data_IF_494337176576
#
_entry.id   IF_494337176576
#
_cell.length_a   1.000
_cell.length_b   1.000
_cell.length_c   1.000
_cell.angle_alpha   90.00
_cell.angle_beta   90.00
_cell.angle_gamma   90.00
#
_symmetry.space_group_name_H-M   'P 1'
#
loop_
_entity.id
_entity.type
_entity.pdbx_description
1 polymer ?
#
# COMPACT_ATOMS: atom_id res chain seq x y z
N UNK A 1 -50.91 -33.04 -5.81
CA UNK A 1 -52.10 -31.91 -5.47
C UNK A 1 -50.44 -30.92 -5.05
N UNK A 2 -51.46 -29.96 -6.36
CA UNK A 2 -51.68 -28.81 -6.13
C UNK A 2 -50.94 -27.39 -5.46
N UNK A 3 -50.47 -27.16 -5.55
CA UNK A 3 -50.16 -25.95 -6.62
C UNK A 3 -49.97 -24.52 -5.77
N UNK A 4 -49.84 -23.49 -6.07
CA UNK A 4 -49.92 -22.06 -6.26
C UNK A 4 -48.76 -21.20 -6.61
N UNK A 5 -49.11 -20.65 -7.77
CA UNK A 5 -48.18 -19.16 -8.20
C UNK A 5 -48.85 -18.23 -7.98
N UNK A 6 -47.41 -17.30 -7.70
CA UNK A 6 -48.48 -15.87 -7.29
C UNK A 6 -46.98 -14.57 -7.92
N UNK A 7 -47.20 -14.07 -9.24
CA UNK A 7 -46.36 -13.60 -9.37
C UNK A 7 -47.08 -11.81 -9.24
N UNK A 8 -46.30 -10.86 -8.26
CA UNK A 8 -46.80 -9.37 -8.17
C UNK A 8 -45.16 -8.60 -9.32
N UNK A 9 -45.86 -7.93 -10.31
CA UNK A 9 -45.12 -7.04 -11.09
C UNK A 9 -45.48 -5.59 -10.52
N UNK A 10 -45.11 -4.72 -9.96
CA UNK A 10 -45.53 -3.09 -10.23
C UNK A 10 -44.24 -2.37 -10.64
N UNK A 11 -44.58 -2.32 -12.11
CA UNK A 11 -44.00 -0.91 -12.79
C UNK A 11 -44.39 0.06 -12.33
N UNK A 12 -44.13 1.47 -12.15
CA UNK A 12 -44.23 2.57 -12.14
C UNK A 12 -43.29 3.54 -13.13
N UNK A 13 -43.61 4.27 -13.88
CA UNK A 13 -42.46 5.24 -14.24
C UNK A 13 -42.95 6.64 -14.26
N UNK A 14 -42.12 7.60 -14.97
CA UNK A 14 -42.83 8.94 -14.80
C UNK A 14 -42.16 10.15 -14.18
N UNK A 15 -41.74 10.86 -13.76
CA UNK A 15 -41.44 12.19 -14.91
C UNK A 15 -40.91 13.08 -15.05
N UNK A 16 -39.92 13.39 -15.99
CA UNK A 16 -38.87 14.55 -16.17
C UNK A 16 -39.04 15.78 -15.72
N UNK A 17 -38.59 16.83 -15.37
CA UNK A 17 -38.58 18.08 -15.33
C UNK A 17 -37.64 19.12 -15.66
N UNK A 18 -37.49 19.64 -16.65
CA UNK A 18 -36.06 20.48 -17.29
C UNK A 18 -37.10 22.28 -16.48
N UNK A 19 -36.10 22.66 -16.14
CA UNK A 19 -36.27 24.44 -15.92
C UNK A 19 -34.71 24.89 -16.58
N UNK A 20 -34.70 25.47 -17.24
CA UNK A 20 -33.65 26.29 -18.05
C UNK A 20 -34.74 27.93 -18.23
N UNK A 21 -33.78 28.57 -17.35
CA UNK A 21 -33.74 30.22 -16.84
C UNK A 21 -32.40 30.74 -17.64
N UNK A 22 -32.40 31.22 -18.58
CA UNK A 22 -31.31 32.16 -19.40
C UNK A 22 -31.60 33.40 -18.96
N UNK A 23 -31.76 34.71 -18.71
CA UNK A 23 -31.45 36.32 -19.42
C UNK A 23 -30.13 36.21 -19.10
N UNK A 24 -29.64 37.06 -20.55
CA UNK A 24 -28.87 38.05 -20.38
C UNK A 24 -29.73 39.74 -20.61
N UNK A 25 -28.85 40.79 -20.38
CA UNK A 25 -28.03 41.73 -20.99
C UNK A 25 -27.75 42.79 -20.05
N UNK A 26 -26.35 42.98 -19.73
CA UNK A 26 -25.58 43.89 -21.09
C UNK A 26 -25.71 45.46 -21.25
N UNK A 27 -24.63 46.12 -21.25
CA UNK A 27 -24.96 47.35 -20.68
C UNK A 27 -23.05 48.38 -20.76
N UNK A 28 -22.38 48.60 -21.79
CA UNK A 28 -21.35 49.73 -22.63
C UNK A 28 -21.61 50.97 -21.52
N UNK A 29 -20.24 51.51 -21.45
CA UNK A 29 -19.66 52.28 -21.87
C UNK A 29 -18.97 53.25 -20.99
N UNK A 30 -17.34 53.19 -21.95
CA UNK A 30 -16.42 54.20 -22.01
C UNK A 30 -15.76 54.72 -20.66
N UNK A 31 -15.08 55.39 -21.00
CA UNK A 31 -13.42 56.57 -21.06
C UNK A 31 -13.08 56.89 -20.13
N UNK A 32 -11.70 57.16 -20.47
CA UNK A 32 -11.12 58.36 -19.58
C UNK A 32 -9.77 57.90 -18.81
N UNK A 33 -8.97 58.38 -19.77
CA UNK A 33 -7.17 59.00 -19.05
C UNK A 33 -7.09 59.13 -17.91
N UNK A 34 -6.08 59.50 -17.51
CA UNK A 34 -4.73 60.17 -17.34
C UNK A 34 -4.07 59.71 -16.80
N UNK A 35 -2.95 60.10 -16.29
CA UNK A 35 -1.54 59.62 -16.04
C UNK A 35 -0.95 59.93 -14.87
N UNK A 36 0.30 59.62 -14.24
CA UNK A 36 0.99 60.01 -13.07
C UNK A 36 0.88 60.51 -11.62
N UNK A 37 1.90 59.94 -10.87
CA UNK A 37 3.18 60.68 -10.84
C UNK A 37 3.85 59.53 -9.52
N UNK A 38 5.35 59.09 -9.34
CA UNK A 38 5.76 59.10 -8.58
C UNK A 38 5.65 58.27 -7.10
N UNK A 39 5.97 57.98 -6.25
CA UNK A 39 6.94 57.96 -5.11
C UNK A 39 6.85 56.47 -4.97
N UNK A 40 8.83 56.43 -4.71
CA UNK A 40 9.43 56.01 -3.91
C UNK A 40 9.08 55.49 -2.46
N UNK A 41 8.94 54.63 -1.95
CA UNK A 41 9.32 54.90 0.03
C UNK A 41 10.07 53.38 0.46
N UNK A 42 11.00 53.57 1.15
CA UNK A 42 12.44 52.56 1.33
C UNK A 42 11.52 50.87 1.94
N UNK A 43 12.73 50.12 1.70
CA UNK A 43 12.81 49.06 2.10
C UNK A 43 12.48 48.88 3.85
N UNK A 44 11.88 48.13 4.73
CA UNK A 44 12.08 47.65 5.60
C UNK A 44 12.40 45.90 5.77
N UNK A 45 13.42 45.70 6.02
CA UNK A 45 13.83 44.74 5.91
C UNK A 45 13.51 44.35 7.65
N UNK A 46 12.01 43.34 7.92
CA UNK A 46 11.57 43.10 9.24
C UNK A 46 12.06 41.02 9.05
N UNK A 47 13.29 41.11 9.44
CA UNK A 47 14.11 40.11 10.22
C UNK A 47 13.06 39.20 10.92
N UNK A 48 11.64 38.27 10.14
CA UNK A 48 10.83 37.94 11.40
C UNK A 48 11.49 36.17 11.54
N UNK A 49 12.15 35.73 12.02
CA UNK A 49 11.70 33.94 11.59
C UNK A 49 10.88 32.86 11.81
N UNK A 50 10.45 32.43 10.99
CA UNK A 50 9.19 31.82 10.44
C UNK A 50 9.66 30.49 11.45
N UNK A 51 8.96 30.71 12.46
CA UNK A 51 8.49 29.56 13.44
C UNK A 51 7.52 28.13 12.06
N UNK A 52 8.33 27.76 11.39
CA UNK A 52 6.92 27.19 10.17
C UNK A 52 6.05 25.85 11.12
N UNK A 53 5.34 26.59 11.87
CA UNK A 53 4.08 25.80 12.49
C UNK A 53 2.98 25.87 11.04
N UNK A 54 2.82 25.89 10.29
CA UNK A 54 1.83 25.55 9.27
C UNK A 54 0.80 24.88 9.53
N UNK A 55 -0.26 25.63 9.82
CA UNK A 55 -1.94 25.35 9.73
C UNK A 55 -2.08 24.02 8.96
N UNK A 56 -2.23 22.88 9.46
CA UNK A 56 -2.60 21.76 8.24
C UNK A 56 -3.11 22.21 7.31
N UNK A 57 -3.58 21.52 6.03
CA UNK A 57 -4.25 21.85 4.93
C UNK A 57 -4.79 20.93 4.24
N UNK A 58 -6.06 20.89 3.55
CA UNK A 58 -6.17 19.46 2.74
C UNK A 58 -6.67 18.39 3.87
N UNK A 59 -6.57 17.40 3.25
CA UNK A 59 -6.60 15.97 3.87
C UNK A 59 -6.18 15.99 5.58
N UNK A 60 -5.05 16.26 5.54
CA UNK A 60 -4.41 16.36 6.67
C UNK A 60 -5.36 16.84 8.06
N UNK A 61 -5.51 18.27 7.59
CA UNK A 61 -6.60 18.87 8.89
C UNK A 61 -7.83 18.37 8.93
N UNK A 62 -8.42 17.81 8.05
CA UNK A 62 -10.06 17.04 7.54
C UNK A 62 -9.70 15.61 8.75
N UNK A 63 -8.67 14.68 8.83
CA UNK A 63 -8.52 13.82 9.58
C UNK A 63 -8.10 14.06 10.83
N UNK A 64 -7.46 14.87 11.28
CA UNK A 64 -7.12 15.92 12.41
C UNK A 64 -8.38 16.33 12.59
N UNK A 65 -8.97 17.04 12.33
CA UNK A 65 -10.79 17.45 12.66
C UNK A 65 -11.71 16.17 12.98
N UNK A 66 -11.94 15.21 12.47
CA UNK A 66 -12.19 13.74 12.32
C UNK A 66 -11.88 12.97 13.54
N UNK A 67 -10.43 12.90 14.23
CA UNK A 67 -9.58 12.05 15.09
C UNK A 67 -9.81 10.93 14.29
N UNK A 68 -9.81 10.95 13.21
CA UNK A 68 -10.31 9.39 12.73
C UNK A 68 -9.38 9.04 10.64
N UNK A 69 -9.07 8.03 10.53
CA UNK A 69 -8.84 7.77 9.15
C UNK A 69 -9.31 6.17 8.91
N UNK A 70 -9.30 5.85 7.54
CA UNK A 70 -9.28 4.28 7.23
C UNK A 70 -8.30 4.40 6.64
N UNK A 71 -8.10 2.96 6.47
CA UNK A 71 -6.49 2.29 5.94
C UNK A 71 -6.91 1.19 5.05
N UNK A 72 -6.19 1.09 3.80
CA UNK A 72 -7.03 -0.06 3.13
C UNK A 72 -5.74 -0.76 3.61
N UNK A 73 -6.30 -2.21 3.89
CA UNK A 73 -5.16 -3.31 4.01
C UNK A 73 -6.00 -4.76 3.43
N UNK A 74 -4.80 -5.85 3.46
CA UNK A 74 -4.79 -7.21 2.45
C UNK A 74 -5.24 -8.42 2.84
N UNK A 75 -5.16 -8.17 4.59
CA UNK A 75 -5.13 -9.22 5.28
C UNK A 75 -4.29 -10.20 5.26
N UNK A 76 -3.34 -9.90 5.36
CA UNK A 76 -2.27 -10.53 4.63
C UNK A 76 -0.98 -10.22 5.83
N UNK A 77 -0.86 -11.72 7.08
CA UNK A 77 -0.39 -11.78 8.25
C UNK A 77 1.24 -11.68 7.73
N UNK A 78 1.90 -11.28 8.49
CA UNK A 78 2.05 -10.37 9.73
C UNK A 78 1.81 -8.99 9.23
N UNK A 79 1.81 -8.02 8.03
CA UNK A 79 1.67 -6.88 7.65
C UNK A 79 0.32 -6.35 8.22
N UNK A 80 -1.04 -6.46 6.88
CA UNK A 80 -2.09 -5.90 7.80
C UNK A 80 -3.22 -7.21 7.42
N UNK A 81 -3.94 -7.29 8.29
CA UNK A 81 -5.38 -7.75 9.14
C UNK A 81 -6.01 -7.73 10.01
N UNK A 82 -7.00 -8.57 10.12
CA UNK A 82 -7.95 -8.59 11.01
C UNK A 82 -7.70 -9.31 11.80
N UNK A 83 -7.57 -9.27 13.08
CA UNK A 83 -7.68 -9.93 14.36
C UNK A 83 -9.14 -10.83 14.69
N UNK A 84 -9.20 -11.84 15.61
CA UNK A 84 -10.08 -12.44 15.43
C UNK A 84 -11.30 -11.82 16.41
N UNK A 85 -11.18 -10.47 16.64
CA UNK A 85 -12.58 -9.43 17.02
C UNK A 85 -13.11 -8.26 15.91
N UNK A 86 -12.64 -9.11 14.78
CA UNK A 86 -12.56 -7.44 13.47
C UNK A 86 -11.84 -6.35 13.83
N UNK A 87 -11.15 -6.00 14.42
CA UNK A 87 -9.96 -4.92 14.29
C UNK A 87 -8.54 -5.17 13.25
N UNK A 88 -8.41 -3.79 13.00
CA UNK A 88 -7.13 -4.15 11.94
C UNK A 88 -6.11 -4.27 13.02
N UNK A 89 -5.16 -4.88 12.55
CA UNK A 89 -3.94 -5.18 13.28
C UNK A 89 -2.71 -5.65 12.32
N UNK A 90 -1.31 -6.00 12.64
CA UNK A 90 -0.34 -6.19 12.12
C UNK A 90 0.80 -5.20 12.11
N UNK A 91 2.01 -5.29 11.28
CA UNK A 91 3.09 -4.48 11.16
C UNK A 91 2.54 -2.63 10.81
N UNK A 92 1.84 -2.92 9.62
CA UNK A 92 1.74 -2.05 8.78
C UNK A 92 0.54 -0.82 9.47
N UNK A 93 -0.80 -1.57 10.21
CA UNK A 93 -1.47 -0.44 11.17
C UNK A 93 -1.29 -0.32 12.16
N UNK A 94 -0.26 -0.88 12.88
CA UNK A 94 0.30 -0.77 14.42
C UNK A 94 1.43 0.51 13.91
N UNK A 95 2.39 0.35 13.04
CA UNK A 95 3.15 1.49 12.69
C UNK A 95 2.16 2.68 12.69
N UNK A 96 1.24 2.47 11.35
CA UNK A 96 0.15 3.70 11.36
C UNK A 96 -0.24 4.17 12.36
N UNK A 97 -1.09 3.17 13.23
CA UNK A 97 -1.49 4.06 14.11
C UNK A 97 -0.54 4.68 15.16
N UNK A 98 0.55 4.21 15.66
CA UNK A 98 1.47 5.41 16.04
C UNK A 98 1.87 6.86 15.53
N UNK A 99 2.44 6.37 14.24
CA UNK A 99 2.69 7.53 13.58
C UNK A 99 1.32 8.82 13.84
N UNK A 100 0.27 8.24 13.26
CA UNK A 100 -0.92 9.14 13.63
C UNK A 100 -1.41 9.78 14.43
N UNK A 101 -1.38 9.11 15.61
CA UNK A 101 -1.59 9.27 17.33
C UNK A 101 -0.28 10.64 17.38
N UNK A 102 0.80 10.41 16.96
CA UNK A 102 1.83 11.39 16.63
C UNK A 102 1.10 12.66 16.27
N UNK A 103 0.42 12.47 15.05
CA UNK A 103 -0.29 13.70 13.93
C UNK A 103 -1.51 14.33 14.79
N UNK A 104 -2.25 13.69 15.92
CA UNK A 104 -3.47 13.97 16.15
C UNK A 104 -4.49 12.71 16.08
N UNK A 105 -4.28 12.05 15.12
CA UNK A 105 -5.47 11.39 15.05
C UNK A 105 -5.51 9.88 15.82
N UNK A 106 -5.87 9.89 16.64
CA UNK A 106 -6.22 8.50 17.23
C UNK A 106 -7.38 6.96 16.73
N UNK A 107 -8.02 7.11 15.92
CA UNK A 107 -8.87 6.48 15.25
C UNK A 107 -8.32 6.11 14.32
N UNK A 108 -8.04 4.63 14.00
CA UNK A 108 -7.42 3.81 12.55
C UNK A 108 -8.37 2.91 12.50
N UNK A 109 -9.48 2.77 11.52
CA UNK A 109 -10.19 2.20 10.50
C UNK A 109 -10.02 1.35 9.57
N UNK A 110 -10.33 -0.18 9.41
CA UNK A 110 -9.81 -0.57 8.18
C UNK A 110 -10.63 -0.69 7.18
N UNK A 111 -10.18 -1.04 5.84
CA UNK A 111 -11.03 -1.99 4.74
C UNK A 111 -10.35 -3.21 4.19
N UNK A 112 -10.91 -3.89 4.24
CA UNK A 112 -9.98 -5.14 3.73
C UNK A 112 -10.53 -5.40 2.41
N UNK A 113 -9.32 -5.15 1.20
CA UNK A 113 -9.79 -5.79 0.20
C UNK A 113 -8.28 -6.43 -0.22
N UNK A 114 -8.85 -7.26 -1.71
CA UNK A 114 -8.04 -7.77 -2.39
C UNK A 114 -6.37 -6.94 -2.64
N UNK A 115 -5.56 -7.88 -2.40
CA UNK A 115 -3.74 -6.82 -2.97
C UNK A 115 -3.99 -6.09 -3.66
N UNK A 116 -4.13 -6.66 -4.79
CA UNK A 116 -4.26 -6.37 -5.91
C UNK A 116 -5.19 -4.93 -6.48
N UNK A 117 -6.12 -4.83 -5.78
CA UNK A 117 -7.06 -3.96 -5.31
C UNK A 117 -6.27 -2.49 -5.00
N UNK A 118 -5.28 -2.85 -4.02
CA UNK A 118 -4.90 -1.73 -2.90
C UNK A 118 -4.87 -0.57 -3.79
N UNK A 119 -4.10 -0.11 -4.51
CA UNK A 119 -3.39 1.29 -5.52
C UNK A 119 -4.92 1.73 -6.01
N UNK A 120 -5.82 1.01 -6.50
CA UNK A 120 -7.27 1.42 -7.14
C UNK A 120 -8.09 1.74 -6.30
N UNK A 121 -7.90 1.16 -5.32
CA UNK A 121 -9.05 1.89 -3.75
C UNK A 121 -9.05 3.06 -3.38
N UNK A 122 -7.46 3.18 -3.10
CA UNK A 122 -6.93 4.66 -2.61
C UNK A 122 -6.93 5.50 -3.72
N UNK A 123 -6.79 5.46 -5.04
CA UNK A 123 -7.07 5.99 -5.75
C UNK A 123 -8.91 6.67 -6.21
N UNK A 124 -9.62 5.45 -5.70
CA UNK A 124 -11.13 5.71 -5.63
C UNK A 124 -11.92 6.38 -4.46
N UNK A 125 -10.84 6.84 -3.77
CA UNK A 125 -10.94 7.30 -2.34
C UNK A 125 -11.86 6.56 -1.26
N UNK A 126 -11.63 5.04 -1.14
CA UNK A 126 -12.78 3.84 -0.61
C UNK A 126 -11.84 4.45 0.91
N UNK A 127 -10.76 4.43 1.20
CA UNK A 127 -9.50 4.69 2.23
C UNK A 127 -8.68 6.11 1.68
N UNK A 128 -7.93 5.86 2.86
CA UNK A 128 -7.15 7.45 2.86
C UNK A 128 -5.72 7.24 2.61
N UNK A 129 -5.40 5.93 2.93
CA UNK A 129 -4.17 5.33 3.10
C UNK A 129 -3.99 3.95 2.89
N UNK A 130 -3.19 3.74 2.27
CA UNK A 130 -2.66 2.09 2.18
C UNK A 130 -1.52 1.66 3.67
N UNK A 131 -2.01 0.60 4.09
CA UNK A 131 -1.59 0.22 5.20
C UNK A 131 -1.63 -1.39 5.36
N UNK A 132 -0.47 -2.20 4.29
CA UNK A 132 -0.36 -3.22 4.37
C UNK A 132 0.67 -3.95 3.64
N UNK A 133 2.28 -3.16 4.54
CA UNK A 133 3.43 -3.86 3.86
C UNK A 133 3.95 -3.98 2.78
N UNK A 134 2.88 -2.52 1.87
CA UNK A 134 3.25 -2.56 0.41
C UNK A 134 4.77 -2.16 0.20
N UNK A 135 5.59 -3.00 -0.93
CA UNK A 135 6.91 -2.42 -1.60
C UNK A 135 6.84 -1.68 -2.43
N UNK A 136 7.59 -0.89 -2.16
CA UNK A 136 7.84 0.42 -3.10
C UNK A 136 8.33 -0.13 -4.27
N UNK A 137 8.28 0.61 -5.35
CA UNK A 137 9.20 0.18 -6.70
C UNK A 137 8.68 1.31 -7.46
N UNK A 138 8.81 1.53 -8.68
CA UNK A 138 8.94 2.71 -9.56
C UNK A 138 7.21 2.44 -10.46
N UNK A 139 6.78 1.27 -10.52
CA UNK A 139 5.58 1.43 -11.15
C UNK A 139 4.69 1.77 -10.39
N UNK A 140 4.53 1.26 -8.81
CA UNK A 140 3.77 1.71 -8.23
C UNK A 140 3.57 3.14 -7.99
N UNK A 141 4.84 3.77 -7.62
CA UNK A 141 5.31 4.94 -7.35
C UNK A 141 4.74 5.99 -8.47
N UNK A 142 4.84 5.55 -9.88
CA UNK A 142 4.04 6.13 -10.51
C UNK A 142 2.56 6.70 -10.51
N UNK A 143 1.57 6.16 -9.83
CA UNK A 143 0.37 5.56 -9.57
C UNK A 143 0.66 6.33 -8.16
N UNK A 144 1.12 5.99 -7.17
CA UNK A 144 0.89 7.01 -5.89
C UNK A 144 2.24 7.33 -5.11
N UNK A 145 1.44 8.31 -4.28
CA UNK A 145 3.12 8.58 -3.61
C UNK A 145 2.95 7.72 -2.55
N UNK A 146 4.01 7.25 -1.60
CA UNK A 146 5.01 6.34 -0.67
C UNK A 146 5.58 7.22 0.30
N UNK A 147 5.78 6.94 1.80
CA UNK A 147 6.42 6.98 2.65
C UNK A 147 7.90 6.26 2.37
N UNK A 148 8.91 6.90 3.31
CA UNK A 148 9.70 6.79 3.49
C UNK A 148 9.63 5.09 3.90
N UNK A 149 10.61 3.88 3.38
CA UNK A 149 10.45 2.60 3.92
C UNK A 149 10.64 2.31 5.33
N UNK A 150 10.10 1.39 5.66
CA UNK A 150 9.74 0.96 7.16
C UNK A 150 10.57 -0.10 7.67
N UNK A 151 10.78 -0.53 6.37
CA UNK A 151 11.79 -2.25 6.63
C UNK A 151 11.95 -2.49 5.50
N UNK A 152 13.07 -3.19 5.35
CA UNK A 152 13.51 -3.98 3.90
C UNK A 152 13.82 -5.67 4.42
N UNK A 153 12.58 -6.76 3.48
CA UNK A 153 13.08 -7.92 4.20
C UNK A 153 13.06 -9.23 2.65
N UNK A 154 13.90 -10.24 2.23
CA UNK A 154 13.98 -10.65 1.30
C UNK A 154 12.77 -11.54 1.15
N UNK A 155 12.72 -12.53 -0.11
CA UNK A 155 11.30 -13.43 -0.53
C UNK A 155 11.89 -14.53 0.30
N UNK A 156 10.87 -15.52 0.02
CA UNK A 156 10.71 -17.13 -0.01
C UNK A 156 10.21 -17.81 -0.68
N UNK A 157 10.00 -19.52 -0.43
CA UNK A 157 9.07 -20.42 -1.10
C UNK A 157 8.82 -21.11 -0.30
N UNK A 158 7.41 -21.43 -0.01
CA UNK A 158 6.71 -21.95 0.75
C UNK A 158 6.78 -23.71 -0.26
N UNK A 159 6.96 -24.72 0.50
CA UNK A 159 7.32 -25.89 -0.79
C UNK A 159 7.09 -26.92 0.15
N UNK A 160 6.37 -27.93 -0.24
CA UNK A 160 6.34 -29.21 0.30
C UNK A 160 7.49 -30.35 1.16
N UNK A 161 7.30 -30.62 2.30
CA UNK A 161 8.57 -31.03 3.20
C UNK A 161 9.51 -31.79 2.49
N UNK A 162 10.60 -31.45 2.56
CA UNK A 162 11.53 -31.94 2.20
C UNK A 162 11.85 -31.37 0.59
N UNK A 163 11.16 -30.53 0.35
CA UNK A 163 11.24 -29.77 -1.10
C UNK A 163 11.66 -30.86 -2.08
N UNK A 164 10.85 -31.77 -2.76
CA UNK A 164 11.08 -32.90 -4.04
C UNK A 164 11.56 -31.82 -4.92
N UNK A 165 11.42 -30.31 -5.35
CA UNK A 165 11.35 -30.10 -6.49
C UNK A 165 12.82 -29.60 -6.60
N UNK A 166 13.66 -29.07 -5.31
CA UNK A 166 14.79 -28.48 -5.39
C UNK A 166 14.39 -26.68 -5.37
N UNK A 167 13.15 -26.18 -5.31
CA UNK A 167 12.84 -24.64 -5.50
C UNK A 167 13.22 -23.94 -4.51
N UNK A 168 14.26 -23.13 -4.72
CA UNK A 168 14.92 -22.22 -3.70
C UNK A 168 14.80 -20.89 -4.11
N UNK A 169 14.19 -20.66 -5.38
CA UNK A 169 14.51 -19.01 -6.17
C UNK A 169 13.63 -19.17 -7.41
N UNK A 170 13.45 -17.68 -8.28
CA UNK A 170 12.49 -17.92 -9.18
C UNK A 170 13.62 -18.49 -10.91
N UNK A 171 14.66 -18.65 -10.39
CA UNK A 171 15.54 -19.45 -11.27
C UNK A 171 15.68 -20.93 -11.39
N UNK A 172 15.51 -21.42 -9.81
CA UNK A 172 15.13 -22.59 -10.07
C UNK A 172 13.49 -23.09 -10.45
N UNK A 173 12.93 -22.24 -10.23
CA UNK A 173 11.50 -22.31 -11.04
C UNK A 173 11.63 -22.53 -12.62
N UNK A 174 12.84 -21.83 -13.47
CA UNK A 174 12.85 -21.78 -14.97
C UNK A 174 13.62 -22.70 -14.85
N UNK A 175 14.31 -23.43 -14.47
CA UNK A 175 15.34 -24.83 -14.29
C UNK A 175 14.54 -26.06 -13.88
N UNK A 176 13.19 -26.14 -13.27
CA UNK A 176 12.58 -27.51 -13.64
C UNK A 176 10.76 -26.90 -13.92
N UNK A 177 10.62 -27.00 -15.64
CA UNK A 177 9.86 -26.84 -16.30
C UNK A 177 8.19 -27.43 -16.14
N UNK A 178 8.58 -28.64 -14.77
CA UNK A 178 7.35 -29.34 -14.36
C UNK A 178 6.91 -28.59 -13.13
N UNK A 179 7.40 -27.58 -12.36
CA UNK A 179 7.14 -26.84 -11.48
C UNK A 179 5.94 -25.77 -11.57
N UNK A 180 4.98 -25.51 -10.49
CA UNK A 180 3.84 -24.66 -11.06
C UNK A 180 4.37 -23.79 -9.67
N UNK A 181 3.85 -22.28 -9.47
CA UNK A 181 4.10 -21.59 -8.80
C UNK A 181 2.61 -20.66 -8.45
N UNK A 182 2.39 -20.88 -7.28
CA UNK A 182 1.66 -19.59 -6.67
C UNK A 182 1.84 -18.45 -6.38
N UNK A 183 1.55 -17.32 -7.22
CA UNK A 183 1.88 -15.51 -6.83
C UNK A 183 0.82 -14.94 -6.36
N UNK A 184 0.66 -14.13 -5.43
CA UNK A 184 -0.61 -12.88 -5.35
C UNK A 184 -0.66 -12.57 -6.37
N UNK A 185 -1.56 -12.04 -6.75
CA UNK A 185 -2.11 -11.08 -7.83
C UNK A 185 -1.64 -9.41 -7.30
N UNK A 186 -1.19 -8.85 -8.14
CA UNK A 186 -0.36 -7.64 -7.75
C UNK A 186 0.30 -7.17 -7.39
N UNK A 187 1.17 -8.56 -6.75
CA UNK A 187 2.43 -8.41 -5.90
C UNK A 187 3.40 -8.16 -6.50
N UNK A 188 4.73 -8.14 -5.87
CA UNK A 188 5.53 -7.49 -6.90
C UNK A 188 6.30 -8.93 -7.56
N UNK A 189 5.99 -10.01 -6.70
CA UNK A 189 6.34 -11.46 -7.24
C UNK A 189 6.28 -11.81 -8.69
N UNK A 190 5.03 -11.15 -9.29
CA UNK A 190 4.64 -10.88 -10.87
C UNK A 190 6.15 -10.69 -11.45
N UNK A 191 6.35 -10.04 -11.03
CA UNK A 191 7.43 -8.95 -11.81
C UNK A 191 8.63 -9.53 -11.37
N UNK A 192 9.29 -10.23 -10.72
CA UNK A 192 10.27 -11.29 -10.02
C UNK A 192 10.45 -12.45 -11.23
N UNK A 193 9.11 -12.91 -11.47
CA UNK A 193 9.33 -14.03 -11.98
C UNK A 193 9.12 -13.60 -13.35
N UNK A 194 8.91 -12.78 -13.77
CA UNK A 194 9.01 -12.10 -15.39
C UNK A 194 10.21 -11.94 -16.11
N UNK A 195 11.12 -10.73 -14.66
CA UNK A 195 12.57 -10.79 -14.85
C UNK A 195 13.03 -12.25 -14.96
N UNK A 196 13.48 -12.97 -14.12
CA UNK A 196 13.76 -14.51 -13.99
C UNK A 196 13.43 -15.13 -15.15
N UNK A 197 12.09 -14.98 -16.24
CA UNK A 197 12.15 -15.51 -16.90
C UNK A 197 10.84 -16.74 -17.12
N UNK A 198 10.30 -17.03 -15.74
CA UNK A 198 9.63 -18.02 -15.54
C UNK A 198 8.11 -17.83 -16.68
N UNK A 199 8.20 -19.25 -17.18
CA UNK A 199 6.75 -19.45 -18.26
C UNK A 199 5.76 -18.62 -17.82
N UNK A 200 4.77 -18.25 -18.47
CA UNK A 200 3.47 -17.90 -17.67
C UNK A 200 2.47 -19.49 -17.55
N UNK A 201 3.02 -20.32 -17.94
CA UNK A 201 2.35 -21.64 -17.77
C UNK A 201 2.72 -22.17 -16.33
N UNK A 202 3.59 -21.66 -15.95
CA UNK A 202 3.99 -22.32 -14.73
C UNK A 202 3.57 -21.41 -13.42
N UNK A 203 2.85 -20.52 -13.55
CA UNK A 203 2.41 -19.41 -12.58
C UNK A 203 0.43 -19.09 -12.74
N UNK A 204 0.32 -19.49 -11.66
CA UNK A 204 -1.12 -19.48 -11.04
C UNK A 204 -1.23 -18.02 -10.03
N UNK A 205 -2.40 -17.09 -10.52
CA UNK A 205 -2.28 -15.81 -9.92
C UNK A 205 -3.69 -16.33 -8.84
N UNK A 206 -3.48 -15.73 -7.69
CA UNK A 206 -4.68 -15.68 -6.89
C UNK A 206 -4.62 -14.20 -6.19
N UNK A 207 -6.10 -14.02 -5.81
CA UNK A 207 -6.15 -13.10 -5.15
C UNK A 207 -6.54 -12.92 -3.41
N UNK A 208 -5.82 -13.66 -2.72
CA UNK A 208 -5.95 -13.90 -1.38
C UNK A 208 -4.89 -15.54 -0.74
N UNK A 209 -4.10 -15.05 0.25
CA UNK A 209 -2.74 -15.66 0.63
C UNK A 209 -3.49 -16.85 0.80
N UNK A 210 -4.35 -17.19 1.76
CA UNK A 210 -4.99 -18.33 2.31
C UNK A 210 -5.34 -19.53 0.99
N UNK A 211 -5.73 -18.73 -0.06
CA UNK A 211 -6.35 -20.02 -1.49
C UNK A 211 -5.17 -20.25 -1.88
N UNK A 212 -3.84 -19.88 -1.72
CA UNK A 212 -2.52 -20.11 -2.52
C UNK A 212 -1.62 -21.16 -1.68
N UNK A 213 -2.45 -21.26 -0.23
CA UNK A 213 -1.45 -22.25 0.37
C UNK A 213 -2.79 -23.21 0.58
N UNK A 214 -3.69 -23.02 0.42
CA UNK A 214 -4.63 -24.34 0.10
C UNK A 214 -4.63 -25.40 -1.15
N UNK A 215 -4.13 -24.71 -2.45
CA UNK A 215 -3.73 -24.83 -3.07
C UNK A 215 -2.20 -25.65 -2.87
N UNK A 216 -1.50 -25.67 -2.39
CA UNK A 216 -0.12 -26.17 -1.70
C UNK A 216 -0.34 -27.27 -1.17
N UNK A 217 -1.34 -26.99 -0.24
CA UNK A 217 -1.79 -28.47 0.68
C UNK A 217 -2.32 -29.38 -0.08
N UNK A 218 -3.07 -29.05 -1.33
CA UNK A 218 -3.67 -29.67 -1.95
C UNK A 218 -2.93 -30.36 -3.08
N UNK A 219 -2.04 -30.48 -2.91
CA UNK A 219 -0.66 -30.78 -4.73
C UNK A 219 -1.28 -29.78 -5.83
N UNK A 220 -1.96 -28.75 -5.92
CA UNK A 220 -2.22 -28.30 -7.16
C UNK A 220 -1.46 -27.25 -7.55
N UNK A 221 -0.41 -26.74 -6.49
CA UNK A 221 0.93 -26.09 -6.87
C UNK A 221 2.12 -26.62 -6.39
N UNK A 222 3.21 -26.57 -6.75
CA UNK A 222 4.62 -26.81 -5.87
C UNK A 222 5.16 -25.87 -5.20
N UNK A 223 4.75 -24.72 -5.40
CA UNK A 223 4.96 -23.67 -4.73
C UNK A 223 4.33 -22.77 -4.33
N UNK A 224 4.54 -21.53 -2.97
CA UNK A 224 3.79 -20.68 -2.96
C UNK A 224 5.20 -19.45 -3.09
N UNK A 225 5.32 -18.41 -3.66
CA UNK A 225 6.44 -17.35 -3.24
C UNK A 225 5.74 -16.07 -2.67
N UNK A 226 6.27 -15.19 -1.72
CA UNK A 226 5.72 -14.29 -0.93
C UNK A 226 7.03 -13.53 0.09
N UNK A 227 7.03 -12.51 0.92
CA UNK A 227 8.18 -12.20 1.77
C UNK A 227 8.17 -13.37 2.67
N UNK A 228 9.43 -13.57 2.86
CA UNK A 228 9.59 -14.06 3.93
C UNK A 228 9.13 -14.48 5.06
N UNK A 229 8.54 -13.10 5.75
CA UNK A 229 7.68 -13.62 6.91
C UNK A 229 6.38 -13.98 6.69
N UNK A 230 5.70 -13.33 5.30
CA UNK A 230 4.30 -14.25 5.02
C UNK A 230 4.66 -15.70 5.24
N UNK A 231 5.71 -16.15 4.09
CA UNK A 231 6.06 -17.27 4.14
C UNK A 231 5.87 -18.19 5.23
N UNK A 232 7.07 -17.53 6.49
CA UNK A 232 7.40 -18.47 7.64
C UNK A 232 6.15 -18.45 8.48
N UNK A 233 5.25 -17.72 8.76
CA UNK A 233 3.82 -17.22 9.39
C UNK A 233 2.86 -18.57 8.89
N UNK A 234 3.16 -18.60 7.49
CA UNK A 234 1.96 -19.67 6.97
C UNK A 234 2.28 -21.14 7.24
N UNK A 235 3.97 -21.51 6.76
CA UNK A 235 4.44 -22.73 7.47
C UNK A 235 4.09 -22.91 8.67
N UNK A 236 4.59 -21.84 9.45
CA UNK A 236 4.32 -22.34 11.15
C UNK A 236 3.00 -22.83 11.26
N UNK A 237 2.00 -22.22 10.81
CA UNK A 237 0.29 -22.81 10.85
C UNK A 237 0.15 -23.66 10.37
N UNK A 238 0.91 -24.29 9.31
CA UNK A 238 0.73 -25.75 8.48
C UNK A 238 1.43 -26.68 8.78
N UNK A 239 0.80 -28.10 8.39
CA UNK A 239 2.04 -29.41 8.91
C UNK A 239 1.88 -29.52 7.12
N UNK A 240 3.17 -29.86 7.01
CA UNK A 240 3.65 -31.01 5.82
C UNK A 240 4.06 -30.05 4.42
N UNK A 241 4.34 -28.62 4.76
CA UNK A 241 5.05 -28.01 3.90
C UNK A 241 6.32 -26.88 4.83
N UNK A 242 7.08 -26.22 4.33
CA UNK A 242 8.46 -25.74 4.55
C UNK A 242 8.91 -24.49 3.85
N UNK A 243 9.37 -23.54 4.85
CA UNK A 243 9.75 -22.58 3.76
C UNK A 243 11.75 -22.66 3.81
N UNK A 244 11.51 -21.87 2.35
CA UNK A 244 12.88 -22.02 1.63
C UNK A 244 13.98 -20.83 2.59
N UNK A 245 14.99 -20.47 2.49
CA UNK A 245 16.07 -20.08 2.91
C UNK A 245 15.26 -18.63 1.99
N UNK A 246 15.58 -17.50 2.63
CA UNK A 246 15.29 -15.85 2.21
C UNK A 246 16.38 -16.02 1.34
N UNK A 247 15.58 -14.98 0.40
CA UNK A 247 16.62 -14.68 -0.78
C UNK A 247 16.08 -13.38 -1.38
N UNK A 248 17.11 -12.41 -1.94
CA UNK A 248 16.66 -11.09 -2.88
C UNK A 248 16.56 -11.72 -4.43
N UNK A 249 15.74 -11.47 -4.56
CA UNK A 249 15.53 -11.37 -6.53
C UNK A 249 16.49 -10.79 -6.90
N UNK A 250 16.69 -11.62 -8.39
CA UNK A 250 17.85 -10.32 -8.92
C UNK A 250 17.51 -10.03 -10.14
N UNK A 251 17.56 -8.43 -10.65
CA UNK A 251 17.36 -7.85 -11.75
C UNK A 251 18.21 -8.23 -12.77
N UNK A 252 17.80 -7.39 -14.19
CA UNK A 252 18.48 -8.53 -15.17
C UNK A 252 19.74 -8.11 -15.46
N UNK A 253 20.65 -6.87 -14.97
CA UNK A 253 21.82 -7.02 -14.09
C UNK A 253 22.63 -8.24 -13.57
N UNK A 254 21.76 -8.81 -12.95
CA UNK A 254 21.93 -9.52 -11.50
C UNK A 254 22.41 -9.30 -10.57
N UNK A 255 22.01 -7.81 -10.08
CA UNK A 255 21.93 -7.05 -8.61
C UNK A 255 20.84 -7.28 -7.93
N UNK A 256 20.96 -7.36 -6.61
CA UNK A 256 19.71 -7.65 -6.13
C UNK A 256 18.89 -6.50 -5.71
N UNK A 257 17.61 -7.09 -6.11
CA UNK A 257 16.28 -6.19 -5.97
C UNK A 257 16.11 -6.04 -4.17
N UNK A 258 16.22 -5.13 -3.60
CA UNK A 258 15.39 -4.91 -2.46
C UNK A 258 13.85 -4.44 -2.01
N UNK A 259 13.16 -5.53 -1.63
CA UNK A 259 11.97 -5.52 -1.19
C UNK A 259 12.13 -4.61 0.02
N UNK A 260 11.26 -3.37 -0.17
CA UNK A 260 11.03 -2.51 1.36
C UNK A 260 10.02 -2.34 0.87
N UNK A 261 9.56 -2.40 2.33
CA UNK A 261 7.90 -1.74 2.77
C UNK A 261 7.74 -0.16 2.99
N UNK A 262 6.80 0.50 2.79
CA UNK A 262 5.81 1.41 2.77
C UNK A 262 4.49 2.09 2.80
N UNK A 263 4.48 2.91 3.41
CA UNK A 263 2.34 3.25 3.49
C UNK A 263 2.36 3.93 2.01
N UNK A 264 1.43 4.24 1.41
CA UNK A 264 0.47 4.58 0.18
C UNK A 264 -0.63 5.58 0.53
N UNK A 265 0.12 6.65 -0.11
CA UNK A 265 -1.13 8.15 -0.74
C UNK A 265 -1.53 8.35 -1.85
N UNK A 266 -2.45 8.95 -1.89
CA UNK A 266 -2.99 9.54 -3.28
C UNK A 266 -1.95 10.76 -3.68
N UNK A 267 -1.95 10.81 -5.03
CA UNK A 267 -1.00 11.94 -5.64
C UNK A 267 -1.18 13.21 -4.87
N UNK A 268 -2.28 13.74 -4.46
CA UNK A 268 -2.98 14.81 -4.37
C UNK A 268 -2.66 15.21 -2.54
N UNK A 269 -1.96 14.46 -1.76
CA UNK A 269 -2.19 14.24 -0.38
C UNK A 269 -0.59 14.22 -0.07
N UNK A 270 0.07 14.91 -0.80
CA UNK A 270 1.81 15.15 0.11
C UNK A 270 1.99 15.67 0.88
N UNK A 271 1.14 16.81 1.62
CA UNK A 271 1.50 17.48 2.73
C UNK A 271 1.46 16.21 4.04
N UNK A 272 0.12 15.22 3.67
CA UNK A 272 -0.15 14.31 4.64
C UNK A 272 1.16 13.28 4.69
N UNK A 273 1.09 12.94 3.22
CA UNK A 273 2.32 11.71 3.56
C UNK A 273 3.73 12.52 3.77
N UNK A 274 4.10 13.91 3.88
CA UNK A 274 5.39 14.55 4.34
C UNK A 274 5.13 14.93 5.93
N UNK A 275 4.26 15.24 6.89
CA UNK A 275 3.63 14.94 7.93
C UNK A 275 3.85 13.65 8.28
N UNK A 276 3.58 12.22 7.37
CA UNK A 276 3.73 10.98 8.34
C UNK A 276 5.19 10.88 7.71
N UNK A 277 5.79 11.04 7.25
CA UNK A 277 7.10 10.66 7.10
C UNK A 277 8.25 11.35 7.92
N UNK A 278 7.74 12.58 8.43
CA UNK A 278 8.36 13.24 9.45
C UNK A 278 8.20 12.51 11.04
N UNK A 279 6.90 11.86 11.12
CA UNK A 279 6.92 11.15 11.95
C UNK A 279 7.32 10.25 12.67
N UNK A 280 7.07 9.08 11.18
CA UNK A 280 7.63 7.81 11.37
C UNK A 280 9.44 8.24 11.12
N UNK A 281 10.01 8.89 10.50
CA UNK A 281 11.67 9.07 11.28
C UNK A 281 12.02 9.61 12.19
N UNK A 282 11.12 10.07 13.04
CA UNK A 282 11.06 10.44 14.11
C UNK A 282 11.12 9.01 15.30
N UNK A 283 9.95 8.08 14.58
CA UNK A 283 10.01 6.75 15.21
C UNK A 283 11.78 6.20 14.94
N UNK A 284 11.52 5.88 13.45
CA UNK A 284 13.24 5.17 12.94
C UNK A 284 14.00 5.61 14.41
N UNK A 285 14.49 6.79 14.14
CA UNK A 285 15.63 7.56 15.11
C UNK A 285 15.65 7.32 16.65
N UNK A 286 14.36 7.17 17.43
CA UNK A 286 14.24 7.18 18.70
C UNK A 286 14.10 5.64 18.80
N UNK A 287 13.73 4.23 18.14
CA UNK A 287 13.70 3.38 17.94
C UNK A 287 12.29 2.87 18.43
N UNK A 288 11.35 3.65 18.32
CA UNK A 288 10.31 3.20 18.61
C UNK A 288 9.98 2.38 17.47
N UNK A 289 9.84 2.54 16.03
CA UNK A 289 9.65 1.49 14.92
C UNK A 289 10.25 0.26 15.04
N UNK A 290 11.82 0.20 15.60
CA UNK A 290 12.14 -1.19 15.87
C UNK A 290 11.23 -2.13 17.45
N UNK A 291 10.64 -1.23 18.29
CA UNK A 291 9.87 -1.69 19.01
C UNK A 291 8.58 -2.25 18.74
N UNK A 292 8.09 -1.79 17.89
CA UNK A 292 6.29 -2.30 17.31
C UNK A 292 6.72 -3.38 16.14
N UNK A 293 7.79 -3.33 15.42
CA UNK A 293 7.94 -3.99 13.81
C UNK A 293 8.27 -5.69 14.38
N UNK A 294 8.99 -5.47 15.17
CA UNK A 294 9.73 -6.86 15.99
C UNK A 294 8.65 -8.06 17.02
N UNK A 295 7.93 -7.14 17.31
CA UNK A 295 6.88 -7.87 17.49
C UNK A 295 5.67 -8.66 16.82
N UNK A 296 5.86 -8.41 14.99
CA UNK A 296 5.34 -8.71 14.29
C UNK A 296 6.44 -9.94 13.92
N UNK A 297 7.70 -10.02 14.17
CA UNK A 297 8.30 -11.18 13.40
C UNK A 297 9.80 -10.69 12.79
N UNK A 298 9.66 -9.39 12.44
CA UNK A 298 11.00 -8.37 11.82
C UNK A 298 12.22 -8.45 12.67
N UNK A 299 13.29 -8.66 12.38
CA UNK A 299 14.40 -8.35 12.81
C UNK A 299 14.77 -6.77 12.75
N UNK A 300 15.20 -6.49 13.78
CA UNK A 300 16.39 -4.82 13.96
C UNK A 300 16.59 -4.79 12.56
N UNK A 301 17.38 -5.43 12.15
CA UNK A 301 18.22 -5.66 10.95
C UNK A 301 17.58 -5.12 9.84
N UNK A 302 16.03 -5.45 9.86
CA UNK A 302 15.27 -5.01 8.57
C UNK A 302 14.79 -3.88 8.36
N UNK A 303 14.60 -2.50 9.28
CA UNK A 303 14.44 -1.48 10.17
C UNK A 303 15.82 -1.09 9.75
N UNK A 304 17.14 -1.29 10.02
CA UNK A 304 18.38 -0.60 9.56
C UNK A 304 18.71 -0.56 8.50
N UNK A 305 18.60 -1.53 7.39
CA UNK A 305 18.78 -1.33 6.26
C UNK A 305 17.62 -0.30 5.69
N UNK A 306 16.40 0.00 6.24
CA UNK A 306 15.28 0.65 5.35
C UNK A 306 15.42 2.69 5.73
N UNK A 307 16.49 2.22 7.33
CA UNK A 307 16.76 3.65 7.42
C UNK A 307 17.92 4.68 6.46
N UNK A 308 18.41 3.95 6.29
CA UNK A 308 19.28 4.42 5.07
C UNK A 308 19.05 4.47 4.14
N UNK A 309 17.54 4.42 3.48
CA UNK A 309 17.04 4.62 1.76
C UNK A 309 15.99 5.51 1.71
N UNK A 310 15.22 6.28 0.84
CA UNK A 310 14.52 6.86 0.34
C UNK A 310 13.86 6.25 -0.87
N UNK A 311 12.38 6.71 -1.16
CA UNK A 311 11.85 6.70 -2.12
C UNK A 311 12.51 5.95 -3.61
N UNK A 312 13.32 7.48 -3.69
CA UNK A 312 13.87 7.93 -4.63
C UNK A 312 15.13 6.66 -4.56
N UNK A 313 15.79 5.98 -4.04
CA UNK A 313 16.71 5.05 -4.17
C UNK A 313 16.13 3.42 -4.40
N UNK A 314 14.97 3.42 -4.51
CA UNK A 314 14.15 2.42 -4.53
C UNK A 314 13.13 2.48 -6.06
N UNK A 315 12.96 3.29 -6.67
CA UNK A 315 12.28 3.54 -7.66
C UNK A 315 13.54 4.08 -8.89
N UNK A 316 14.59 4.22 -8.83
CA UNK A 316 15.62 4.70 -9.79
C UNK A 316 15.73 5.88 -9.79
#
# INVERSE_FOLDING_TARGET
MRGHKTKWMRTLAVAASLALVATACGGDDDGGDDATDDAATEASTDDGGDDGGGEASGLLAELQEAGSITVGIANEVPYGYEDESGNATGEAPEVARAVLSGLGIDEVNAEVVDFGALISGLQAGQFDMIAAGMYINAERAEQILFSDPDYCIGEAFAVPEGNPLGLSDFQSVVDTPEATIAILSGAVEEGYAEIAGVPSDQIELYGDVNAQYDDLDAGRVDAVTGTSLTVLTQVNARDGIESTESFFPLDENGEEILGCGGFGFRNDNQEFRDAFNDQLNTMQDNGELIDIITGFGFAAEDVERAQELTVADLTG
#
